data_IF_258260266497
#
_entry.id   IF_258260266497
#
_cell.length_a   1.000
_cell.length_b   1.000
_cell.length_c   1.000
_cell.angle_alpha   90.00
_cell.angle_beta   90.00
_cell.angle_gamma   90.00
#
_symmetry.space_group_name_H-M   'P 1'
#
loop_
_entity.id
_entity.type
_entity.pdbx_description
1 polymer ?
2 non-polymer ?
3 non-polymer ?
4 water ?
#
# COMPACT_ATOMS: atom_id res chain seq x y z
N UNK A 44 -1.73 -2.47 -23.86
CA UNK A 44 -0.82 -1.26 -23.85
C UNK A 44 -1.64 -0.13 -24.47
N UNK A 45 -1.69 1.02 -23.78
CA UNK A 45 -2.43 2.24 -24.21
C UNK A 45 -1.46 3.35 -24.68
N UNK A 46 -1.93 4.21 -25.59
CA UNK A 46 -1.22 5.46 -25.97
C UNK A 46 -0.92 6.33 -24.74
N UNK A 47 0.31 6.83 -24.66
CA UNK A 47 0.81 7.64 -23.51
C UNK A 47 1.23 6.83 -22.28
N UNK A 48 1.02 5.50 -22.22
CA UNK A 48 1.27 4.67 -20.99
C UNK A 48 2.78 4.49 -20.78
N UNK A 49 3.58 4.73 -21.83
CA UNK A 49 5.06 4.76 -21.75
C UNK A 49 5.56 5.99 -20.97
N UNK A 50 4.71 6.90 -20.47
CA UNK A 50 5.16 7.88 -19.44
C UNK A 50 5.63 7.17 -18.13
N UNK A 51 5.10 5.96 -17.83
CA UNK A 51 5.65 5.05 -16.78
C UNK A 51 6.80 4.30 -17.43
N UNK A 52 8.01 4.72 -17.13
CA UNK A 52 9.23 4.09 -17.72
C UNK A 52 9.64 2.80 -17.02
N UNK A 53 10.59 2.05 -17.59
CA UNK A 53 11.10 0.83 -16.97
C UNK A 53 11.72 1.09 -15.59
N UNK A 54 12.21 2.31 -15.32
CA UNK A 54 12.72 2.73 -14.00
C UNK A 54 11.99 4.00 -13.67
N UNK A 55 11.45 4.11 -12.43
CA UNK A 55 10.73 5.32 -11.94
C UNK A 55 11.08 5.59 -10.48
N UNK A 56 11.10 6.89 -10.14
CA UNK A 56 11.34 7.35 -8.76
C UNK A 56 10.04 7.92 -8.24
N UNK A 57 9.93 7.94 -6.91
CA UNK A 57 8.79 8.61 -6.24
C UNK A 57 9.26 9.37 -5.00
N UNK A 58 8.49 10.39 -4.66
CA UNK A 58 8.55 11.07 -3.34
C UNK A 58 7.25 10.86 -2.60
N UNK A 59 7.32 10.69 -1.28
CA UNK A 59 6.11 10.42 -0.44
C UNK A 59 6.11 11.29 0.83
N UNK A 60 4.97 11.78 1.17
CA UNK A 60 4.73 12.50 2.45
C UNK A 60 3.46 11.90 3.07
N UNK A 61 3.50 11.60 4.36
CA UNK A 61 2.31 11.16 5.14
C UNK A 61 2.08 12.10 6.32
N UNK A 62 0.84 12.48 6.54
CA UNK A 62 0.33 13.08 7.79
C UNK A 62 -0.57 12.03 8.40
N UNK A 63 -0.32 11.69 9.67
CA UNK A 63 -1.15 10.69 10.31
C UNK A 63 -1.37 10.91 11.79
N UNK A 64 -2.29 10.14 12.31
CA UNK A 64 -2.50 10.01 13.76
C UNK A 64 -2.86 8.57 14.08
N UNK A 65 -2.39 8.06 15.21
CA UNK A 65 -2.74 6.71 15.75
C UNK A 65 -3.17 6.89 17.21
N UNK A 66 -4.43 6.54 17.51
CA UNK A 66 -5.01 6.71 18.90
C UNK A 66 -4.79 8.18 19.36
N UNK A 67 -4.95 9.11 18.46
CA UNK A 67 -4.85 10.54 18.78
C UNK A 67 -3.46 11.12 18.73
N UNK A 68 -2.41 10.35 18.50
CA UNK A 68 -0.98 10.81 18.49
C UNK A 68 -0.65 11.17 17.03
N UNK A 69 -0.41 12.43 16.78
CA UNK A 69 -0.02 12.96 15.45
C UNK A 69 1.42 12.57 15.10
N UNK A 70 1.66 12.32 13.82
CA UNK A 70 3.04 12.08 13.29
C UNK A 70 3.07 12.47 11.79
N UNK A 71 4.28 12.62 11.30
CA UNK A 71 4.56 12.83 9.85
C UNK A 71 5.75 12.01 9.39
N UNK A 72 5.68 11.61 8.12
CA UNK A 72 6.72 10.81 7.46
C UNK A 72 7.05 11.49 6.14
N UNK A 73 8.33 11.50 5.78
CA UNK A 73 8.78 11.95 4.43
C UNK A 73 9.70 10.88 3.91
N UNK A 74 9.60 10.58 2.63
CA UNK A 74 10.52 9.60 2.03
C UNK A 74 10.61 9.68 0.52
N UNK A 75 11.38 8.73 0.02
CA UNK A 75 11.66 8.65 -1.43
C UNK A 75 11.82 7.17 -1.77
N UNK A 76 11.49 6.84 -2.99
CA UNK A 76 11.62 5.46 -3.46
C UNK A 76 11.87 5.37 -4.94
N UNK A 77 12.01 4.13 -5.35
CA UNK A 77 12.34 3.84 -6.77
C UNK A 77 11.99 2.41 -7.09
N UNK A 78 11.91 2.10 -8.38
CA UNK A 78 11.55 0.72 -8.73
C UNK A 78 11.53 0.48 -10.22
N UNK A 79 11.05 -0.70 -10.57
CA UNK A 79 10.98 -1.21 -11.95
C UNK A 79 9.50 -1.53 -12.14
N UNK A 80 8.71 -0.57 -12.65
CA UNK A 80 7.25 -0.70 -12.66
C UNK A 80 6.66 -1.90 -13.39
N UNK A 81 7.36 -2.37 -14.42
CA UNK A 81 6.90 -3.54 -15.21
C UNK A 81 7.40 -4.87 -14.67
N UNK A 82 8.43 -4.84 -13.81
CA UNK A 82 8.91 -6.02 -13.06
C UNK A 82 8.13 -6.22 -11.73
N UNK A 83 7.46 -5.18 -11.26
CA UNK A 83 6.68 -5.28 -10.00
C UNK A 83 7.55 -5.15 -8.74
N UNK A 84 8.72 -4.51 -8.84
CA UNK A 84 9.64 -4.38 -7.70
C UNK A 84 9.91 -2.92 -7.39
N UNK A 85 10.06 -2.66 -6.09
CA UNK A 85 10.32 -1.29 -5.63
C UNK A 85 10.90 -1.27 -4.22
N UNK A 86 11.60 -0.15 -3.96
CA UNK A 86 12.17 0.14 -2.62
C UNK A 86 11.76 1.53 -2.20
N UNK A 87 11.78 1.76 -0.90
CA UNK A 87 11.67 3.12 -0.38
C UNK A 87 12.46 3.30 0.91
N UNK A 88 12.89 4.54 1.14
CA UNK A 88 13.57 4.96 2.38
C UNK A 88 12.66 6.01 3.00
N UNK A 89 12.17 5.77 4.22
CA UNK A 89 11.22 6.68 4.90
C UNK A 89 11.89 7.23 6.15
N UNK A 90 11.57 8.48 6.47
CA UNK A 90 12.08 9.12 7.69
C UNK A 90 10.90 9.68 8.47
N UNK A 91 10.94 9.53 9.80
CA UNK A 91 9.94 10.19 10.67
C UNK A 91 10.34 11.66 10.84
N UNK A 92 9.42 12.57 10.52
CA UNK A 92 9.72 14.04 10.61
C UNK A 92 8.98 14.71 11.76
N UNK A 93 7.94 14.09 12.32
CA UNK A 93 7.21 14.64 13.48
C UNK A 93 6.62 13.47 14.24
N UNK A 94 6.50 13.58 15.56
CA UNK A 94 5.83 12.60 16.41
C UNK A 94 6.65 11.38 16.70
N UNK A 95 7.97 11.45 16.55
CA UNK A 95 8.88 10.32 16.69
C UNK A 95 9.56 10.23 18.08
N UNK A 96 10.12 9.05 18.44
CA UNK A 96 9.95 7.79 17.74
C UNK A 96 8.48 7.33 17.87
N UNK A 97 7.97 6.72 16.77
CA UNK A 97 6.55 6.34 16.73
C UNK A 97 6.23 5.40 17.90
N UNK A 98 5.12 5.63 18.64
CA UNK A 98 4.72 4.69 19.69
C UNK A 98 3.81 3.55 19.23
N UNK A 99 4.05 3.08 18.01
CA UNK A 99 3.26 2.02 17.37
C UNK A 99 4.08 1.34 16.27
N UNK A 100 3.60 0.18 15.87
CA UNK A 100 4.26 -0.68 14.89
C UNK A 100 4.34 0.02 13.51
N UNK A 101 5.53 -0.05 12.91
CA UNK A 101 5.75 0.39 11.51
C UNK A 101 4.86 -0.40 10.54
N UNK A 102 4.46 -1.62 10.88
CA UNK A 102 3.70 -2.47 9.93
C UNK A 102 2.34 -1.90 9.57
N UNK A 103 1.77 -1.01 10.38
CA UNK A 103 0.54 -0.24 10.03
C UNK A 103 0.83 0.68 8.85
N UNK A 104 2.02 1.30 8.78
CA UNK A 104 2.35 2.35 7.80
C UNK A 104 2.88 1.73 6.49
N UNK A 105 3.60 0.62 6.55
CA UNK A 105 4.33 0.11 5.37
C UNK A 105 3.43 -0.10 4.13
N UNK A 106 2.16 -0.59 4.24
CA UNK A 106 1.32 -0.75 3.05
C UNK A 106 0.78 0.55 2.49
N UNK A 107 1.04 1.68 3.13
CA UNK A 107 0.57 2.98 2.66
C UNK A 107 1.59 3.73 1.80
N UNK A 108 2.84 3.26 1.71
CA UNK A 108 3.91 3.92 0.91
C UNK A 108 3.93 3.34 -0.51
N UNK A 110 1.71 2.06 -3.79
CA UNK A 110 2.59 2.55 -4.87
C UNK A 110 2.24 1.80 -6.13
N UNK A 111 1.02 2.10 -6.61
CA UNK A 111 0.27 1.15 -7.47
C UNK A 111 0.77 1.18 -8.91
N UNK A 112 1.65 2.10 -9.32
CA UNK A 112 2.31 2.02 -10.62
C UNK A 112 3.28 0.88 -10.71
N UNK A 113 3.68 0.20 -9.63
CA UNK A 113 4.78 -0.80 -9.65
C UNK A 113 4.30 -2.23 -9.46
N UNK A 114 3.36 -2.65 -10.26
CA UNK A 114 2.76 -4.04 -10.22
C UNK A 114 3.00 -4.69 -11.60
N UNK A 115 3.56 -5.91 -11.59
CA UNK A 115 3.77 -6.70 -12.84
C UNK A 115 2.40 -7.26 -13.31
N UNK A 116 2.18 -7.29 -14.60
CA UNK A 116 0.92 -7.86 -15.19
C UNK A 116 1.30 -8.83 -16.31
N UNK A 117 0.53 -9.93 -16.50
CA UNK A 117 0.70 -10.78 -17.68
C UNK A 117 0.19 -9.94 -18.81
N UNK A 118 0.40 -10.52 -20.01
CA UNK A 118 0.17 -9.74 -21.21
C UNK A 118 -1.31 -9.37 -21.41
N UNK A 119 -2.32 -10.09 -20.88
CA UNK A 119 -3.78 -9.86 -21.12
C UNK A 119 -4.56 -9.24 -19.93
N UNK A 120 -3.85 -8.73 -18.90
CA UNK A 120 -4.53 -7.95 -17.81
C UNK A 120 -4.06 -6.50 -17.94
N UNK A 121 -4.93 -5.57 -18.36
CA UNK A 121 -4.47 -4.19 -18.55
C UNK A 121 -4.15 -3.58 -17.17
N UNK A 122 -3.23 -2.62 -17.18
CA UNK A 122 -2.72 -1.96 -15.98
C UNK A 122 -3.56 -0.70 -15.75
N UNK A 123 -4.52 -0.76 -14.83
CA UNK A 123 -5.44 0.36 -14.50
C UNK A 123 -4.62 1.62 -14.12
N UNK A 124 -3.68 1.44 -13.19
CA UNK A 124 -2.90 2.58 -12.66
C UNK A 124 -1.93 3.16 -13.68
N UNK A 125 -1.16 2.33 -14.40
CA UNK A 125 -0.21 2.85 -15.40
C UNK A 125 -0.92 3.65 -16.50
N UNK A 126 -2.15 3.27 -16.87
CA UNK A 126 -2.93 3.98 -17.90
C UNK A 126 -3.40 5.36 -17.41
N UNK A 127 -3.47 5.60 -16.10
CA UNK A 127 -4.05 6.85 -15.55
C UNK A 127 -3.16 8.09 -15.72
N UNK A 128 -1.90 7.85 -16.12
CA UNK A 128 -0.89 8.91 -16.26
C UNK A 128 -1.08 9.65 -17.58
N UNK A 129 -0.61 10.92 -17.70
CA UNK A 129 0.06 11.69 -16.61
C UNK A 129 -0.80 12.18 -15.41
N UNK A 130 -2.14 12.18 -15.51
CA UNK A 130 -3.04 12.75 -14.47
C UNK A 130 -2.89 11.99 -13.14
N UNK A 131 -2.91 10.67 -13.17
CA UNK A 131 -2.69 9.82 -11.98
C UNK A 131 -4.00 9.44 -11.34
N UNK A 132 -3.98 9.26 -10.03
CA UNK A 132 -5.09 8.49 -9.38
C UNK A 132 -5.08 8.75 -7.88
N UNK A 133 -6.15 8.31 -7.22
CA UNK A 133 -6.29 8.39 -5.77
C UNK A 133 -6.73 7.05 -5.28
N UNK A 134 -6.55 6.80 -3.97
CA UNK A 134 -7.13 5.61 -3.33
C UNK A 134 -7.62 5.91 -1.90
N UNK A 135 -8.60 5.12 -1.49
CA UNK A 135 -9.29 5.26 -0.17
C UNK A 135 -9.41 3.88 0.45
N UNK A 136 -8.80 3.71 1.61
CA UNK A 136 -8.62 2.40 2.30
C UNK A 136 -9.22 2.39 3.70
N UNK A 137 -9.76 1.25 4.07
CA UNK A 137 -10.17 0.94 5.46
C UNK A 137 -9.42 -0.36 5.83
N UNK A 138 -8.76 -0.32 6.97
CA UNK A 138 -8.14 -1.51 7.59
C UNK A 138 -8.90 -1.83 8.89
N UNK A 139 -9.35 -3.06 9.03
CA UNK A 139 -10.14 -3.51 10.20
C UNK A 139 -9.38 -4.65 10.85
N UNK A 140 -8.77 -4.41 11.98
CA UNK A 140 -7.91 -5.41 12.68
C UNK A 140 -8.73 -6.29 13.61
N UNK A 141 -8.27 -7.48 13.88
CA UNK A 141 -9.02 -8.51 14.63
C UNK A 141 -9.40 -8.05 16.05
N UNK A 142 -8.64 -7.16 16.67
CA UNK A 142 -8.85 -6.66 18.06
C UNK A 142 -9.63 -5.32 18.03
N UNK A 143 -10.12 -4.91 16.86
CA UNK A 143 -10.96 -3.70 16.66
C UNK A 143 -10.15 -2.47 16.27
N UNK A 144 -8.81 -2.50 16.25
CA UNK A 144 -8.11 -1.35 15.64
C UNK A 144 -8.67 -1.05 14.24
N UNK A 145 -8.82 0.22 13.95
CA UNK A 145 -9.40 0.66 12.67
C UNK A 145 -8.55 1.78 12.09
N UNK A 146 -8.25 1.73 10.77
CA UNK A 146 -7.40 2.72 10.07
C UNK A 146 -8.15 3.16 8.83
N UNK A 147 -8.28 4.46 8.64
CA UNK A 147 -8.73 5.04 7.36
C UNK A 147 -7.51 5.70 6.76
N UNK A 148 -7.29 5.46 5.46
CA UNK A 148 -6.12 6.00 4.71
C UNK A 148 -6.62 6.53 3.39
N UNK A 149 -6.23 7.73 3.02
CA UNK A 149 -6.48 8.27 1.66
C UNK A 149 -5.17 8.68 1.05
N UNK A 150 -5.13 8.62 -0.26
CA UNK A 150 -3.85 8.80 -0.97
C UNK A 150 -4.09 9.50 -2.31
N UNK A 151 -3.17 10.38 -2.67
CA UNK A 151 -3.14 11.00 -4.01
C UNK A 151 -1.81 10.65 -4.68
N UNK A 152 -1.87 10.21 -5.95
CA UNK A 152 -0.69 9.97 -6.78
C UNK A 152 -0.73 10.91 -7.98
N UNK A 153 0.31 11.72 -8.13
CA UNK A 153 0.49 12.60 -9.28
C UNK A 153 1.87 12.40 -9.87
N UNK A 154 2.13 13.07 -11.00
CA UNK A 154 3.43 12.98 -11.71
C UNK A 154 3.90 14.42 -11.95
N UNK A 155 5.10 14.74 -11.50
CA UNK A 155 5.69 16.12 -11.62
C UNK A 155 7.11 15.96 -12.14
N UNK A 156 7.39 16.50 -13.33
CA UNK A 156 8.76 16.50 -13.94
C UNK A 156 9.35 15.10 -13.93
N UNK A 157 8.54 14.09 -14.26
CA UNK A 157 9.04 12.71 -14.38
C UNK A 157 9.15 11.96 -13.06
N UNK A 158 8.80 12.54 -11.92
CA UNK A 158 8.82 11.90 -10.59
C UNK A 158 7.38 11.72 -10.08
N UNK A 159 7.12 10.50 -9.56
CA UNK A 159 5.79 10.21 -8.98
C UNK A 159 5.72 10.88 -7.60
N UNK A 160 4.58 11.51 -7.30
CA UNK A 160 4.38 12.27 -6.03
C UNK A 160 3.22 11.59 -5.31
N UNK A 161 3.46 11.19 -4.06
CA UNK A 161 2.49 10.49 -3.19
C UNK A 161 2.18 11.36 -1.98
N UNK A 162 0.92 11.67 -1.72
CA UNK A 162 0.48 12.37 -0.48
C UNK A 162 -0.50 11.43 0.22
N UNK A 163 -0.24 11.13 1.49
CA UNK A 163 -1.02 10.10 2.22
C UNK A 163 -1.57 10.78 3.49
N UNK A 164 -2.82 10.50 3.81
CA UNK A 164 -3.46 10.92 5.08
C UNK A 164 -3.96 9.68 5.83
N UNK A 165 -3.56 9.49 7.10
CA UNK A 165 -3.86 8.27 7.86
C UNK A 165 -4.53 8.65 9.19
N UNK A 166 -5.60 7.96 9.56
CA UNK A 166 -6.23 8.09 10.92
C UNK A 166 -6.51 6.68 11.47
N UNK A 167 -5.82 6.32 12.53
CA UNK A 167 -6.05 5.06 13.23
C UNK A 167 -6.62 5.30 14.60
N UNK A 168 -7.56 4.45 14.96
CA UNK A 168 -8.33 4.60 16.24
C UNK A 168 -8.68 3.24 16.78
N UNK A 169 -9.08 3.17 18.07
CA UNK A 169 -9.63 1.97 18.74
C UNK A 169 -8.54 0.86 18.84
N UNK A 170 -7.27 1.22 18.84
CA UNK A 170 -6.21 0.20 19.11
C UNK A 170 -6.10 -0.02 20.62
N UNK A 171 -6.18 -1.26 21.13
CA UNK A 171 -5.93 -1.49 22.58
C UNK A 171 -4.56 -0.95 22.91
N UNK A 172 -4.36 -0.11 23.96
CA UNK A 172 -3.03 0.43 24.25
C UNK A 172 -1.96 -0.62 24.61
N UNK A 173 -2.44 -1.79 25.06
CA UNK A 173 -1.63 -2.94 25.43
C UNK A 173 -1.66 -4.02 24.32
N UNK A 174 -2.17 -3.70 23.12
CA UNK A 174 -2.22 -4.61 21.97
C UNK A 174 -0.90 -4.59 21.23
N UNK A 175 -0.74 -5.51 20.25
CA UNK A 175 0.54 -5.68 19.59
C UNK A 175 0.96 -4.52 18.69
N UNK A 176 0.00 -3.70 18.25
CA UNK A 176 0.31 -2.51 17.44
C UNK A 176 0.92 -1.42 18.32
N UNK A 177 0.22 -1.02 19.38
CA UNK A 177 0.72 0.06 20.25
C UNK A 177 1.86 -0.39 21.17
N UNK A 178 2.10 -1.70 21.35
CA UNK A 178 3.30 -2.20 22.08
C UNK A 178 4.45 -2.55 21.16
N UNK A 179 4.30 -2.36 19.85
CA UNK A 179 5.41 -2.66 18.90
C UNK A 179 5.86 -4.12 19.00
N UNK A 180 4.88 -5.04 18.96
CA UNK A 180 5.15 -6.49 19.09
C UNK A 180 4.83 -7.21 17.78
N UNK A 181 4.94 -6.55 16.64
CA UNK A 181 4.76 -7.22 15.32
C UNK A 181 6.13 -7.32 14.66
N UNK A 182 6.27 -8.16 13.64
CA UNK A 182 7.57 -8.47 12.97
C UNK A 182 7.32 -8.60 11.46
N UNK A 183 6.56 -7.69 10.88
CA UNK A 183 6.37 -7.59 9.43
C UNK A 183 5.13 -8.24 8.92
N UNK A 184 4.85 -7.98 7.66
CA UNK A 184 3.68 -8.48 6.94
C UNK A 184 4.00 -9.80 6.27
N UNK A 185 3.15 -10.79 6.43
CA UNK A 185 3.25 -12.03 5.64
C UNK A 185 2.85 -11.71 4.20
N UNK A 186 3.34 -12.49 3.24
CA UNK A 186 2.92 -12.40 1.86
C UNK A 186 1.40 -12.60 1.81
N UNK A 187 0.73 -11.83 0.94
CA UNK A 187 -0.75 -11.87 0.86
C UNK A 187 -1.19 -11.64 -0.58
N UNK A 188 -2.51 -11.62 -0.74
CA UNK A 188 -3.19 -11.53 -2.05
C UNK A 188 -4.25 -10.46 -1.95
N UNK A 189 -4.27 -9.59 -2.94
CA UNK A 189 -5.38 -8.56 -3.04
C UNK A 189 -6.31 -9.03 -4.15
N UNK A 190 -7.59 -9.29 -3.82
CA UNK A 190 -8.60 -9.65 -4.82
C UNK A 190 -9.22 -8.38 -5.33
N UNK A 191 -9.07 -8.04 -6.59
CA UNK A 191 -9.52 -6.79 -7.23
C UNK A 191 -10.63 -7.08 -8.20
N UNK A 192 -11.63 -6.20 -8.23
CA UNK A 192 -12.67 -6.27 -9.29
C UNK A 192 -13.04 -4.90 -9.78
N UNK A 193 -13.41 -4.76 -11.06
CA UNK A 193 -13.81 -3.48 -11.61
C UNK A 193 -15.27 -3.15 -11.36
N UNK A 194 -15.54 -1.90 -11.08
CA UNK A 194 -16.92 -1.42 -10.81
C UNK A 194 -17.00 0.06 -11.17
N UNK A 195 -17.87 0.49 -12.10
CA UNK A 195 -18.09 1.92 -12.34
C UNK A 195 -16.80 2.73 -12.61
N UNK A 196 -15.85 2.12 -13.32
CA UNK A 196 -14.58 2.78 -13.68
C UNK A 196 -13.54 2.81 -12.58
N UNK A 197 -13.83 2.25 -11.39
CA UNK A 197 -12.86 2.13 -10.27
C UNK A 197 -12.47 0.66 -10.10
N UNK A 198 -11.40 0.40 -9.33
CA UNK A 198 -11.11 -0.94 -8.82
C UNK A 198 -11.39 -1.03 -7.32
N UNK A 199 -12.01 -2.11 -6.90
CA UNK A 199 -12.26 -2.44 -5.50
C UNK A 199 -11.41 -3.63 -5.11
N UNK A 200 -10.60 -3.47 -4.06
CA UNK A 200 -9.65 -4.48 -3.57
C UNK A 200 -10.00 -4.96 -2.20
N UNK A 201 -9.68 -6.23 -1.89
CA UNK A 201 -9.83 -6.79 -0.52
C UNK A 201 -8.62 -7.64 -0.21
N UNK A 202 -8.06 -7.50 0.96
CA UNK A 202 -6.87 -8.28 1.40
C UNK A 202 -7.17 -8.90 2.75
N UNK A 203 -6.92 -10.19 2.87
CA UNK A 203 -6.77 -10.83 4.17
C UNK A 203 -5.31 -10.69 4.58
N UNK A 204 -5.01 -9.72 5.42
CA UNK A 204 -3.66 -9.31 5.85
C UNK A 204 -3.27 -10.01 7.14
N UNK A 205 -1.99 -10.34 7.29
CA UNK A 205 -1.48 -11.01 8.50
C UNK A 205 -0.17 -10.35 8.87
N UNK A 206 -0.08 -9.83 10.07
CA UNK A 206 1.16 -9.29 10.69
C UNK A 206 1.73 -10.37 11.60
N UNK A 207 3.02 -10.66 11.46
CA UNK A 207 3.68 -11.63 12.35
C UNK A 207 3.72 -11.05 13.74
N UNK A 208 3.47 -11.85 14.76
CA UNK A 208 3.67 -11.43 16.18
C UNK A 208 5.04 -11.86 16.67
N UNK A 209 5.70 -10.97 17.43
CA UNK A 209 7.01 -11.27 18.09
C UNK A 209 6.94 -12.58 18.86
N UNK A 210 5.84 -12.80 19.60
CA UNK A 210 5.70 -13.97 20.53
C UNK A 210 5.15 -15.20 19.78
N UNK A 211 5.07 -15.21 18.44
CA UNK A 211 4.48 -16.26 17.61
C UNK A 211 3.04 -15.97 17.27
N UNK A 212 2.59 -16.53 16.16
CA UNK A 212 1.23 -16.37 15.68
C UNK A 212 1.09 -15.15 14.81
N UNK A 213 -0.13 -14.93 14.37
CA UNK A 213 -0.52 -13.95 13.35
C UNK A 213 -1.54 -13.02 13.99
N UNK A 214 -1.49 -11.78 13.60
CA UNK A 214 -2.47 -10.71 13.97
C UNK A 214 -3.09 -10.22 12.67
N UNK A 215 -4.38 -10.45 12.50
CA UNK A 215 -5.07 -10.34 11.21
C UNK A 215 -5.82 -9.01 11.03
N UNK A 216 -5.94 -8.62 9.79
CA UNK A 216 -6.81 -7.51 9.38
C UNK A 216 -7.49 -7.83 8.06
N UNK A 217 -8.61 -7.19 7.82
CA UNK A 217 -9.27 -7.14 6.51
C UNK A 217 -9.00 -5.71 6.02
N UNK A 218 -8.46 -5.59 4.82
CA UNK A 218 -8.05 -4.32 4.21
C UNK A 218 -8.83 -4.11 2.93
N UNK A 219 -9.73 -3.13 2.86
CA UNK A 219 -10.65 -2.88 1.72
C UNK A 219 -10.29 -1.52 1.13
N UNK A 220 -10.08 -1.45 -0.20
CA UNK A 220 -9.58 -0.21 -0.80
C UNK A 220 -10.31 0.04 -2.10
N UNK A 221 -10.64 1.29 -2.40
CA UNK A 221 -11.09 1.74 -3.72
C UNK A 221 -9.95 2.49 -4.38
N UNK A 222 -9.66 2.14 -5.63
CA UNK A 222 -8.61 2.77 -6.47
C UNK A 222 -9.29 3.51 -7.61
N UNK A 223 -9.00 4.83 -7.74
CA UNK A 223 -9.77 5.73 -8.64
C UNK A 223 -8.83 6.51 -9.52
N UNK A 224 -8.77 6.10 -10.79
CA UNK A 224 -8.10 6.86 -11.87
C UNK A 224 -8.76 8.25 -12.03
N UNK A 225 -7.95 9.27 -12.29
CA UNK A 225 -8.48 10.63 -12.54
C UNK A 225 -8.98 10.80 -13.98
N UNK A 226 -8.92 9.81 -14.84
CA UNK A 226 -9.56 9.81 -16.17
C UNK A 226 -10.07 8.41 -16.45
N UNK A 227 -10.94 8.22 -17.46
CA UNK A 227 -11.33 6.88 -17.88
C UNK A 227 -10.13 6.08 -18.46
N UNK A 228 -10.03 4.82 -18.09
CA UNK A 228 -9.00 3.89 -18.61
C UNK A 228 -9.67 2.55 -19.02
N UNK A 229 -8.94 1.76 -19.81
CA UNK A 229 -9.41 0.40 -20.18
C UNK A 229 -9.40 -0.46 -18.92
N UNK A 230 -10.51 -1.10 -18.58
CA UNK A 230 -10.64 -1.79 -17.30
C UNK A 230 -10.20 -3.23 -17.43
N UNK A 231 -9.50 -3.77 -16.43
CA UNK A 231 -9.28 -5.20 -16.37
C UNK A 231 -10.56 -5.92 -15.95
N UNK A 232 -10.60 -7.24 -16.11
CA UNK A 232 -11.52 -8.13 -15.41
C UNK A 232 -11.17 -8.21 -13.94
N UNK A 233 -11.83 -9.05 -13.19
CA UNK A 233 -11.44 -9.34 -11.80
C UNK A 233 -10.10 -10.11 -11.86
N UNK A 234 -9.19 -9.87 -10.92
CA UNK A 234 -7.88 -10.53 -10.86
C UNK A 234 -7.28 -10.35 -9.47
N UNK A 235 -6.15 -10.98 -9.23
CA UNK A 235 -5.46 -10.98 -7.92
C UNK A 235 -4.09 -10.34 -8.05
N UNK A 236 -3.61 -9.67 -6.99
CA UNK A 236 -2.22 -9.19 -6.89
C UNK A 236 -1.61 -9.88 -5.71
N UNK A 237 -0.60 -10.73 -5.96
CA UNK A 237 0.20 -11.37 -4.91
C UNK A 237 1.37 -10.45 -4.58
N UNK A 238 1.66 -10.30 -3.29
CA UNK A 238 2.58 -9.26 -2.80
C UNK A 238 3.37 -9.81 -1.63
N UNK A 239 4.64 -9.40 -1.53
CA UNK A 239 5.48 -9.62 -0.32
C UNK A 239 6.21 -8.32 -0.08
N UNK A 240 5.99 -7.72 1.11
CA UNK A 240 6.62 -6.45 1.49
C UNK A 240 7.52 -6.78 2.69
N UNK A 241 8.79 -6.42 2.58
CA UNK A 241 9.79 -6.62 3.63
C UNK A 241 10.37 -5.31 4.10
N UNK A 242 10.58 -5.20 5.41
CA UNK A 242 11.43 -4.15 6.03
C UNK A 242 12.89 -4.62 5.93
N UNK A 243 13.69 -4.00 5.07
CA UNK A 243 15.05 -4.50 4.69
C UNK A 243 16.04 -3.91 5.68
N UNK A 244 15.76 -2.74 6.27
CA UNK A 244 16.64 -2.16 7.31
C UNK A 244 15.88 -1.08 8.06
N UNK A 245 16.38 -0.77 9.26
CA UNK A 245 15.83 0.33 10.07
C UNK A 245 16.83 0.68 11.17
N UNK A 246 16.83 1.93 11.61
CA UNK A 246 17.58 2.29 12.85
C UNK A 246 16.81 1.79 14.06
N UNK A 247 17.38 1.89 15.25
CA UNK A 247 16.83 1.15 16.43
C UNK A 247 15.40 1.63 16.75
N UNK A 248 15.15 2.96 16.64
CA UNK A 248 13.88 3.66 17.02
C UNK A 248 12.89 3.78 15.84
N UNK A 249 13.21 3.20 14.67
CA UNK A 249 12.35 3.25 13.44
C UNK A 249 12.07 4.69 13.02
N UNK A 250 13.03 5.61 13.20
CA UNK A 250 12.92 6.97 12.62
C UNK A 250 13.49 6.96 11.21
N UNK A 251 14.25 5.94 10.80
CA UNK A 251 14.68 5.74 9.40
C UNK A 251 14.40 4.28 9.07
N UNK A 252 13.64 4.03 7.97
CA UNK A 252 13.16 2.66 7.63
C UNK A 252 13.35 2.48 6.13
N UNK A 253 13.78 1.30 5.71
CA UNK A 253 13.85 0.94 4.29
C UNK A 253 12.92 -0.25 4.05
N UNK A 254 12.18 -0.21 2.95
CA UNK A 254 11.29 -1.37 2.62
C UNK A 254 11.46 -1.75 1.16
N UNK A 255 11.03 -2.96 0.86
CA UNK A 255 11.07 -3.53 -0.51
C UNK A 255 9.75 -4.25 -0.72
N UNK A 256 9.18 -4.12 -1.91
CA UNK A 256 8.00 -4.92 -2.26
C UNK A 256 8.12 -5.48 -3.65
N UNK A 257 7.62 -6.70 -3.80
CA UNK A 257 7.41 -7.40 -5.10
C UNK A 257 5.91 -7.67 -5.23
N UNK A 258 5.29 -7.16 -6.28
CA UNK A 258 3.82 -7.26 -6.53
C UNK A 258 3.57 -7.83 -7.93
N UNK A 259 2.72 -8.86 -8.03
CA UNK A 259 2.48 -9.56 -9.34
C UNK A 259 0.96 -9.76 -9.48
N UNK A 260 0.40 -9.31 -10.60
CA UNK A 260 -0.97 -9.58 -11.03
C UNK A 260 -1.14 -10.93 -11.68
N UNK A 261 -2.21 -11.61 -11.43
CA UNK A 261 -2.52 -12.94 -12.01
C UNK A 261 -4.00 -13.03 -12.21
N UNK A 262 -4.50 -13.97 -13.01
CA UNK A 262 -5.91 -14.39 -12.94
C UNK A 262 -6.22 -15.19 -11.67
N UNK A 263 -7.48 -15.15 -11.23
CA UNK A 263 -8.02 -16.22 -10.34
C UNK A 263 -8.32 -17.48 -11.15
N UNK A 264 -8.33 -18.71 -10.61
CA UNK A 264 -8.84 -19.97 -11.26
C UNK A 264 -10.28 -20.31 -10.85
N UNK A 265 -10.87 -19.63 -9.85
CA UNK A 265 -12.34 -19.56 -9.66
C UNK A 265 -12.77 -19.77 -8.22
N UNK A 267 -14.60 -19.23 -5.09
CA UNK A 267 -15.17 -17.84 -5.17
C UNK A 267 -16.62 -17.86 -4.65
N UNK A 268 -16.92 -17.12 -3.56
CA UNK A 268 -18.20 -17.15 -2.78
C UNK A 268 -18.54 -18.57 -2.32
N UNK A 269 -17.54 -19.31 -1.84
CA UNK A 269 -17.73 -20.67 -1.21
C UNK A 269 -17.60 -20.48 0.31
N UNK A 270 -18.46 -21.16 1.08
CA UNK A 270 -18.40 -21.13 2.56
C UNK A 270 -17.11 -21.77 3.10
N UNK A 271 -16.61 -22.88 2.49
CA UNK A 271 -15.49 -23.72 3.03
C UNK A 271 -14.39 -23.89 1.96
X LIG B 1 -5.28 3.00 -27.11
X LIG B 1 -5.63 1.70 -26.51
X LIG B 1 -6.48 3.62 -27.65
X LIG B 1 -4.37 2.79 -28.21
X LIG B 1 -4.71 3.83 -26.11
X LIG C 1 9.57 -7.50 7.33
X LIG D 1 1.76 -1.19 -4.10
#
# INVERSE_FOLDING_TARGET
>A
MGGSHHHHHHGMASMTGGQQMGRDLYDDDDKENLYFQGHMRSMVSKGEAVIKEFMRFKVHMEGSMNGHEFEIEGEGEGRPYEGTQTAKLKVTKGGPLPFSWDILSPQFXSRAFIKHPADIPDYHKQSFPEGFKWERVMNFEDGGAVTVTQDTSLEDGTLIYEVKLRGTNFPPDGPVMQKKTMGLEADTERLYPEDGVLKGDIKMALRLKDGGRYLADVRTTYKAKKPVQMPGAYNVDRKLDITSHNEDYTVVEQYERSEGRHSTGGMDELYK
>B hetero
1 SO4 S O1 O2 O3 O4
>C hetero
1 NA NA
>D hetero
1 NA NA
#
